data_IF_221670768699
#
_entry.id   IF_221670768699
#
_cell.length_a   1.000
_cell.length_b   1.000
_cell.length_c   1.000
_cell.angle_alpha   90.00
_cell.angle_beta   90.00
_cell.angle_gamma   90.00
#
_symmetry.space_group_name_H-M   'P 1'
#
loop_
_entity.id
_entity.type
_entity.pdbx_description
1 polymer ?
#
# COMPACT_ATOMS: atom_id res chain seq x y z
N UNK A 1 17.11 1.42 33.46
CA UNK A 1 18.28 0.19 33.62
C UNK A 1 17.80 -0.28 31.85
N UNK A 2 19.00 -0.22 30.78
CA UNK A 2 19.10 -0.16 29.56
C UNK A 2 20.27 -1.60 29.67
N UNK A 3 19.58 -2.97 29.41
CA UNK A 3 20.52 -3.81 28.80
C UNK A 3 20.96 -4.11 27.67
N UNK A 4 21.93 -3.35 26.74
CA UNK A 4 22.13 -3.64 25.62
C UNK A 4 22.79 -4.98 25.34
N UNK A 5 21.84 -5.63 24.67
CA UNK A 5 22.89 -7.13 24.09
C UNK A 5 23.88 -6.87 23.18
N UNK A 6 24.60 -7.10 23.44
CA UNK A 6 25.85 -7.39 21.83
C UNK A 6 25.40 -7.76 20.90
N UNK A 7 24.88 -7.02 19.95
CA UNK A 7 24.84 -7.56 18.11
C UNK A 7 23.25 -6.76 17.62
N UNK A 8 24.01 -5.67 16.76
CA UNK A 8 23.18 -5.51 15.80
C UNK A 8 22.57 -4.20 15.96
N UNK A 9 22.22 -3.19 16.07
CA UNK A 9 21.34 -2.09 16.17
C UNK A 9 22.79 -1.00 15.78
N UNK A 10 23.68 -1.16 13.93
CA UNK A 10 23.58 0.05 13.31
C UNK A 10 22.08 1.00 12.78
N UNK A 11 21.63 1.93 13.62
CA UNK A 11 20.64 2.96 13.37
C UNK A 11 22.03 4.10 12.83
N UNK A 12 21.77 4.13 11.43
CA UNK A 12 22.27 5.01 10.92
C UNK A 12 21.27 6.77 10.98
N UNK A 13 21.40 6.74 12.16
CA UNK A 13 21.15 8.21 12.40
C UNK A 13 22.01 9.23 11.77
N UNK A 14 20.86 9.91 10.56
CA UNK A 14 20.49 10.90 9.94
C UNK A 14 19.86 11.89 10.80
N UNK A 15 20.81 12.92 11.62
CA UNK A 15 20.53 13.70 12.09
C UNK A 15 19.39 14.29 11.57
N UNK A 16 18.94 15.23 12.20
CA UNK A 16 17.18 16.37 11.77
C UNK A 16 18.02 17.08 11.26
N UNK A 17 19.43 17.80 10.83
CA UNK A 17 19.85 18.96 10.38
C UNK A 17 20.10 18.19 8.90
N UNK A 18 20.29 16.84 8.65
CA UNK A 18 20.66 16.25 7.52
C UNK A 18 19.28 16.32 6.48
N UNK A 19 18.35 16.53 7.18
CA UNK A 19 16.67 15.96 6.75
C UNK A 19 16.56 17.86 5.48
N UNK A 20 17.15 18.75 6.34
CA UNK A 20 16.96 19.95 5.40
C UNK A 20 18.07 20.43 4.52
N UNK A 21 18.78 19.71 4.35
CA UNK A 21 19.77 19.76 3.21
C UNK A 21 19.17 18.89 2.00
N UNK A 22 18.25 18.46 2.26
CA UNK A 22 17.61 16.87 1.24
C UNK A 22 19.23 16.20 1.08
N UNK A 23 18.13 14.99 -0.45
CA UNK A 23 19.36 14.22 -0.11
C UNK A 23 18.61 12.90 -0.63
N UNK A 24 19.19 11.96 -1.49
CA UNK A 24 19.02 10.55 -2.25
C UNK A 24 19.39 9.46 -0.95
N UNK A 25 18.04 8.37 -0.68
CA UNK A 25 18.39 7.59 0.38
C UNK A 25 18.52 6.07 -0.67
N UNK A 26 19.30 5.32 -0.77
CA UNK A 26 19.66 3.85 -1.42
C UNK A 26 18.52 2.80 -0.69
N UNK A 27 17.60 1.99 -1.27
CA UNK A 27 17.07 1.22 -0.86
C UNK A 27 17.22 -0.15 -1.55
N UNK A 28 18.42 -1.48 -0.55
CA UNK A 28 18.57 -2.54 -1.07
C UNK A 28 18.11 -3.10 0.11
N UNK A 29 17.28 -4.26 -0.78
CA UNK A 29 16.50 -5.12 -0.62
C UNK A 29 17.23 -6.63 0.04
N UNK A 30 18.32 -7.06 -1.25
CA UNK A 30 19.73 -7.58 -1.33
C UNK A 30 20.93 -7.23 -1.87
N UNK A 31 21.97 -6.95 -1.51
CA UNK A 31 23.04 -6.63 -1.96
C UNK A 31 23.71 -7.68 -3.07
N UNK A 32 22.81 -7.97 -4.14
CA UNK A 32 22.99 -9.48 -5.02
C UNK A 32 23.24 -8.47 -6.71
N UNK A 33 24.28 -8.96 -7.35
CA UNK A 33 24.70 -7.89 -8.32
C UNK A 33 25.56 -6.90 -8.55
N UNK A 34 26.25 -6.84 -10.11
CA UNK A 34 26.82 -6.09 -10.54
C UNK A 34 25.99 -3.95 -10.22
N UNK A 35 26.99 -3.55 -10.10
CA UNK A 35 26.45 -2.62 -9.85
C UNK A 35 25.92 -1.66 -11.70
N UNK A 36 24.66 -1.10 -12.26
CA UNK A 36 24.56 -0.28 -12.77
C UNK A 36 25.15 0.68 -13.01
N UNK A 37 25.30 1.68 -14.08
CA UNK A 37 25.76 3.06 -14.50
C UNK A 37 24.71 3.75 -14.22
N UNK A 38 23.57 3.57 -14.72
CA UNK A 38 22.39 4.25 -14.34
C UNK A 38 21.09 3.48 -13.34
N UNK A 39 20.29 4.39 -12.70
CA UNK A 39 19.20 4.03 -11.85
C UNK A 39 18.40 4.85 -11.79
N UNK A 40 16.79 4.60 -11.71
CA UNK A 40 15.59 5.69 -11.71
C UNK A 40 15.94 6.18 -10.52
N UNK A 41 15.85 7.61 -10.40
CA UNK A 41 15.65 8.01 -9.28
C UNK A 41 13.83 8.40 -8.66
N UNK A 42 13.32 7.76 -7.60
CA UNK A 42 12.35 7.80 -7.13
C UNK A 42 11.83 8.82 -6.32
N UNK A 43 10.61 9.73 -6.54
CA UNK A 43 10.16 10.57 -5.90
C UNK A 43 10.16 10.33 -4.13
N UNK A 44 9.44 9.13 -3.76
CA UNK A 44 9.32 8.93 -2.27
C UNK A 44 9.76 6.97 -2.40
N UNK A 45 9.72 6.45 -0.93
CA UNK A 45 9.99 5.61 -0.52
C UNK A 45 9.29 4.49 -0.81
N UNK A 46 7.48 4.82 -0.50
CA UNK A 46 6.59 3.93 -1.05
C UNK A 46 7.00 3.70 -3.07
N UNK A 47 7.30 4.76 -3.67
CA UNK A 47 7.54 4.78 -4.86
C UNK A 47 8.62 3.67 -5.40
N UNK A 48 9.71 4.20 -4.76
CA UNK A 48 11.22 2.86 -4.73
C UNK A 48 10.93 1.75 -4.61
N UNK A 49 9.89 1.35 -3.51
CA UNK A 49 9.77 0.47 -2.56
C UNK A 49 8.59 -0.81 -3.89
N UNK A 50 7.80 -0.25 -4.83
CA UNK A 50 6.82 -0.80 -5.60
C UNK A 50 7.51 -0.42 -7.54
N UNK A 51 8.80 0.38 -7.24
CA UNK A 51 9.71 0.32 -9.00
C UNK A 51 8.28 1.55 -9.71
N UNK A 52 7.72 2.56 -9.14
CA UNK A 52 7.07 3.89 -9.43
C UNK A 52 8.33 4.62 -9.59
N UNK A 53 8.35 4.85 -10.86
CA UNK A 53 9.35 6.09 -12.03
C UNK A 53 8.69 7.33 -12.12
N UNK A 54 7.53 7.09 -12.42
CA UNK A 54 7.08 8.46 -12.73
C UNK A 54 6.08 9.18 -12.06
N UNK A 55 5.58 10.67 -11.91
CA UNK A 55 4.43 11.47 -11.43
C UNK A 55 3.63 10.99 -11.49
N UNK A 56 2.96 10.50 -12.56
CA UNK A 56 1.69 9.39 -13.09
C UNK A 56 1.85 8.41 -12.88
N UNK A 57 0.94 7.73 -12.03
CA UNK A 57 0.30 6.41 -12.22
C UNK A 57 -0.86 6.07 -13.12
N UNK A 58 -0.34 5.33 -14.36
CA UNK A 58 -0.97 4.56 -15.20
C UNK A 58 -1.79 3.66 -14.96
N UNK A 59 -2.92 3.99 -14.89
CA UNK A 59 -4.35 3.17 -14.76
C UNK A 59 -4.06 1.18 -15.32
N UNK A 60 -3.79 0.48 -14.38
CA UNK A 60 -4.22 -1.16 -14.75
C UNK A 60 -5.05 -1.45 -15.57
N UNK A 61 -6.31 -1.27 -14.47
CA UNK A 61 -7.59 -1.85 -14.88
C UNK A 61 -8.45 -0.73 -14.67
N UNK A 62 -9.63 -0.68 -15.25
CA UNK A 62 -11.12 -0.49 -14.69
C UNK A 62 -12.51 -1.32 -14.33
N UNK A 63 -12.71 -1.05 -13.29
CA UNK A 63 -13.54 -1.62 -12.79
C UNK A 63 -15.23 -1.06 -12.83
N UNK A 64 -16.05 -1.71 -13.05
CA UNK A 64 -17.39 -0.90 -13.42
C UNK A 64 -18.01 -1.32 -12.45
N UNK A 65 -19.21 -0.26 -11.54
CA UNK A 65 -19.94 -0.39 -10.49
C UNK A 65 -21.02 0.23 -10.81
N UNK A 66 -22.06 -0.12 -10.44
CA UNK A 66 -23.68 0.72 -10.49
C UNK A 66 -23.53 1.61 -9.27
N UNK A 67 -23.45 0.91 -8.10
CA UNK A 67 -23.28 2.05 -7.11
C UNK A 67 -22.02 2.25 -6.15
N UNK A 68 -21.41 3.38 -5.90
CA UNK A 68 -19.84 3.66 -5.14
C UNK A 68 -20.41 3.13 -3.75
N UNK A 69 -19.31 1.88 -3.64
CA UNK A 69 -19.24 1.47 -2.26
C UNK A 69 -18.36 2.55 -1.47
N UNK A 70 -18.07 2.18 -0.18
CA UNK A 70 -17.16 3.07 0.43
C UNK A 70 -15.53 3.15 0.42
N UNK A 71 -15.18 3.53 -0.80
CA UNK A 71 -14.08 3.61 -1.71
C UNK A 71 -13.66 4.88 -1.81
N UNK A 72 -12.49 5.30 -2.02
CA UNK A 72 -12.10 7.03 -2.70
C UNK A 72 -10.44 6.92 -3.35
N UNK A 73 -10.43 8.07 -4.06
CA UNK A 73 -8.97 7.83 -4.76
C UNK A 73 -8.20 7.96 -3.33
N UNK A 74 -6.62 6.75 -3.82
CA UNK A 74 -6.28 6.55 -2.80
C UNK A 74 -6.51 5.40 -1.94
N UNK A 75 -7.75 4.85 -1.81
CA UNK A 75 -7.78 3.33 -1.09
C UNK A 75 -6.82 2.36 -1.79
N UNK A 76 -6.96 1.75 -1.08
CA UNK A 76 -6.00 0.64 -1.38
C UNK A 76 -6.58 -0.64 -2.16
N UNK A 77 -5.81 -1.35 -3.10
CA UNK A 77 -6.56 -2.88 -3.44
C UNK A 77 -5.49 -3.73 -2.82
N UNK A 78 -6.28 -4.50 -2.23
CA UNK A 78 -5.95 -5.75 -1.63
C UNK A 78 -6.16 -7.54 -2.56
N UNK A 79 -4.90 -7.82 -1.72
CA UNK A 79 -4.86 -9.40 -2.56
C UNK A 79 -4.64 -10.19 -0.74
N UNK A 80 -5.74 -11.21 -0.88
CA UNK A 80 -5.29 -11.54 0.82
C UNK A 80 -5.03 -10.70 1.87
N UNK A 81 -5.73 -9.83 2.04
CA UNK A 81 -5.49 -8.77 3.04
C UNK A 81 -4.01 -8.03 2.90
N UNK A 82 -3.58 -8.64 1.59
CA UNK A 82 -2.01 -7.74 1.17
C UNK A 82 -2.07 -6.37 0.51
N UNK A 83 -0.96 -5.40 0.45
CA UNK A 83 -1.61 -3.85 -0.33
C UNK A 83 -0.63 -4.08 -2.01
N UNK A 84 -1.58 -4.34 -2.72
CA UNK A 84 -0.78 -4.94 -4.14
C UNK A 84 -1.10 -3.43 -5.14
N UNK A 85 -2.13 -2.97 -4.90
CA UNK A 85 -2.52 -1.07 -5.68
C UNK A 85 -3.38 -0.81 -5.57
N UNK A 86 -3.86 0.43 -5.82
CA UNK A 86 -4.74 1.49 -5.42
C UNK A 86 -5.35 2.22 -6.49
N UNK A 87 -6.41 2.79 -5.97
CA UNK A 87 -7.30 3.78 -6.53
C UNK A 87 -6.95 4.44 -7.07
N UNK A 88 -6.31 4.91 -8.15
CA UNK A 88 -6.32 6.31 -8.86
C UNK A 88 -7.32 7.31 -8.98
N UNK A 89 -8.42 6.72 -9.56
CA UNK A 89 -9.29 7.50 -9.55
C UNK A 89 -10.91 7.06 -9.82
N UNK A 90 -12.03 7.73 -9.80
CA UNK A 90 -13.65 7.49 -9.52
C UNK A 90 -14.30 8.46 -10.66
N UNK A 91 -15.22 8.18 -11.65
CA UNK A 91 -15.77 8.29 -12.75
C UNK A 91 -17.45 8.67 -12.56
N UNK A 92 -17.90 9.28 -12.12
CA UNK A 92 -19.38 9.25 -12.49
C UNK A 92 -19.54 8.91 -13.97
N UNK A 93 -20.34 8.08 -14.23
CA UNK A 93 -21.07 8.04 -15.44
C UNK A 93 -22.71 8.74 -15.35
N UNK A 94 -23.55 8.45 -16.16
CA UNK A 94 -24.94 8.45 -15.85
C UNK A 94 -25.47 7.69 -14.97
N UNK A 95 -24.98 5.81 -15.13
CA UNK A 95 -25.67 5.44 -14.43
C UNK A 95 -24.94 4.21 -13.49
N UNK A 96 -23.52 4.83 -13.54
CA UNK A 96 -22.70 3.67 -13.10
C UNK A 96 -21.14 4.51 -12.37
N UNK A 97 -20.01 3.84 -12.59
CA UNK A 97 -19.26 4.49 -12.14
C UNK A 97 -17.94 3.65 -12.72
N UNK A 98 -16.96 4.44 -13.35
CA UNK A 98 -15.69 3.69 -13.98
C UNK A 98 -14.73 4.13 -12.78
N UNK A 99 -14.35 3.19 -11.52
CA UNK A 99 -13.07 3.21 -10.78
C UNK A 99 -11.67 2.09 -12.00
N UNK A 100 -10.76 3.63 -11.27
CA UNK A 100 -9.63 3.48 -12.25
C UNK A 100 -9.03 3.09 -11.34
N UNK A 101 -7.90 1.24 -11.23
CA UNK A 101 -6.98 0.93 -10.57
C UNK A 101 -5.73 0.78 -10.79
N UNK A 102 -4.53 1.16 -10.32
CA UNK A 102 -2.94 1.12 -10.48
C UNK A 102 -2.71 -0.58 -9.67
N UNK A 103 -2.54 -1.25 -10.07
CA UNK A 103 -1.60 -2.54 -9.88
C UNK A 103 -0.41 -2.35 -9.88
N UNK A 104 0.46 -2.51 -8.64
CA UNK A 104 1.83 -2.34 -8.31
C UNK A 104 2.55 -3.45 -9.80
N UNK A 105 3.77 -3.06 -10.41
CA UNK A 105 4.07 -4.11 -11.32
C UNK A 105 4.80 -5.09 -10.47
N UNK A 106 5.07 -5.20 -9.55
CA UNK A 106 5.16 -6.66 -9.26
C UNK A 106 4.15 -7.71 -8.76
N UNK A 107 3.13 -7.34 -8.81
CA UNK A 107 1.85 -7.83 -8.84
C UNK A 107 0.50 -8.00 -9.68
N UNK A 108 1.11 -7.57 -11.20
CA UNK A 108 0.48 -7.45 -12.20
C UNK A 108 -0.04 -8.98 -12.68
N UNK A 109 1.21 -9.96 -12.34
CA UNK A 109 0.58 -11.15 -12.66
C UNK A 109 -0.65 -11.90 -11.67
N UNK A 110 -1.28 -11.27 -10.63
CA UNK A 110 -2.26 -11.81 -9.85
C UNK A 110 -3.46 -11.49 -10.30
N UNK A 111 -3.32 -10.13 -11.40
CA UNK A 111 -4.55 -10.43 -12.70
C UNK A 111 -4.79 -11.37 -13.10
N UNK A 112 -6.15 -11.95 -13.61
CA UNK A 112 -6.56 -12.55 -14.86
C UNK A 112 -7.87 -12.93 -15.05
N UNK A 113 -8.29 -13.62 -16.51
CA UNK A 113 -9.48 -13.28 -16.64
C UNK A 113 -11.28 -14.16 -15.38
N UNK A 114 -10.42 -14.94 -14.30
CA UNK A 114 -10.97 -14.73 -13.37
C UNK A 114 -10.99 -14.38 -12.02
N UNK A 115 -10.36 -13.23 -12.52
CA UNK A 115 -9.95 -12.49 -11.13
C UNK A 115 -11.57 -11.78 -10.99
N UNK A 116 -12.02 -11.78 -9.77
CA UNK A 116 -13.35 -10.78 -9.32
C UNK A 116 -12.73 -9.81 -7.72
N UNK A 117 -13.66 -8.55 -7.95
CA UNK A 117 -13.51 -7.48 -7.22
C UNK A 117 -14.29 -7.30 -5.89
N UNK A 118 -13.95 -7.33 -4.93
CA UNK A 118 -15.11 -6.87 -4.17
C UNK A 118 -14.60 -5.45 -3.29
N UNK A 119 -15.40 -5.01 -2.42
CA UNK A 119 -15.16 -4.00 -1.43
C UNK A 119 -15.03 -4.44 -0.08
N UNK A 120 -14.01 -4.55 1.12
CA UNK A 120 -14.18 -5.13 2.16
C UNK A 120 -14.97 -3.96 2.64
N UNK A 121 -16.20 -3.83 3.30
CA UNK A 121 -16.58 -2.96 4.08
C UNK A 121 -15.80 -2.88 5.53
N UNK A 122 -15.02 -1.76 6.16
CA UNK A 122 -14.32 -2.17 7.51
C UNK A 122 -15.46 -1.43 8.40
N UNK A 123 -16.80 -2.11 8.52
CA UNK A 123 -18.03 -1.92 9.44
C UNK A 123 -19.07 -2.77 8.47
N UNK A 124 -18.82 -3.84 9.34
CA UNK A 124 -20.10 -4.86 9.53
C UNK A 124 -20.59 -4.74 10.66
N UNK A 125 -21.84 -4.19 10.21
CA UNK A 125 -23.22 -3.59 11.29
C UNK A 125 -23.97 -4.76 11.02
N UNK A 126 -23.77 -5.93 12.13
CA UNK A 126 -24.91 -7.16 12.25
C UNK A 126 -25.72 -6.55 12.81
N UNK A 127 -26.81 -5.99 12.39
CA UNK A 127 -28.03 -5.52 13.23
C UNK A 127 -28.93 -6.73 13.14
N UNK A 128 -29.07 -8.06 14.44
CA UNK A 128 -29.57 -9.02 14.69
C UNK A 128 -30.67 -8.37 15.54
N UNK A 129 -31.72 -8.98 15.93
CA UNK A 129 -33.09 -8.63 16.38
C UNK A 129 -32.63 -8.92 17.76
N UNK A 130 -31.31 -9.51 17.66
CA UNK A 130 -31.05 -10.06 19.87
C UNK A 130 -29.89 -8.97 20.09
N UNK A 131 -29.70 -7.45 19.22
CA UNK A 131 -28.57 -6.79 19.65
C UNK A 131 -27.86 -6.81 18.44
N UNK A 132 -26.82 -5.59 18.63
CA UNK A 132 -25.59 -5.15 17.85
C UNK A 132 -24.54 -5.72 18.16
N UNK A 133 -24.03 -6.93 17.15
CA UNK A 133 -23.09 -7.07 17.19
C UNK A 133 -21.87 -6.62 16.17
N UNK A 134 -21.04 -6.01 16.96
CA UNK A 134 -19.75 -4.95 16.39
C UNK A 134 -18.45 -6.02 16.38
N UNK A 135 -18.55 -6.65 14.98
CA UNK A 135 -16.86 -7.53 14.61
C UNK A 135 -16.03 -6.91 14.29
N UNK A 136 -15.19 -5.90 15.19
CA UNK A 136 -14.19 -5.34 14.64
C UNK A 136 -12.98 -6.31 14.55
N UNK A 137 -13.09 -6.10 13.25
CA UNK A 137 -11.48 -6.87 12.51
C UNK A 137 -10.03 -6.58 13.33
N UNK A 138 -9.01 -7.54 14.25
CA UNK A 138 -8.27 -6.90 14.66
C UNK A 138 -7.41 -6.31 13.65
N UNK A 139 -7.34 -4.88 13.84
CA UNK A 139 -6.49 -4.37 13.04
C UNK A 139 -5.03 -4.07 13.87
N UNK A 140 -3.72 -5.05 13.66
CA UNK A 140 -2.46 -4.91 13.91
C UNK A 140 -2.44 -6.65 14.87
N UNK A 141 -2.26 -7.52 15.27
CA UNK A 141 -1.63 -8.06 15.90
C UNK A 141 -0.46 -7.49 16.10
N UNK A 142 0.33 -7.56 17.67
CA UNK A 142 1.47 -7.77 18.36
C UNK A 142 2.25 -6.22 17.83
N UNK A 143 1.91 -5.39 18.52
CA UNK A 143 3.13 -4.41 18.97
C UNK A 143 3.69 -4.84 19.83
N UNK A 144 4.47 -6.19 19.22
CA UNK A 144 5.65 -6.61 20.63
C UNK A 144 6.78 -5.40 21.13
N UNK A 145 6.62 -4.66 22.67
CA UNK A 145 7.97 -4.15 22.83
C UNK A 145 7.17 -3.38 24.23
N UNK A 146 6.23 -4.58 24.96
CA UNK A 146 6.98 -3.52 26.22
C UNK A 146 8.25 -4.35 26.76
N UNK A 147 9.58 -3.80 26.78
CA UNK A 147 10.83 -3.13 27.44
C UNK A 147 11.53 -2.25 26.57
#
# INVERSE_FOLDING_TARGET
>A
DISVGLDGLRFESATPEKWLQGGVRVLTKQALGKAKTSYPLYQNISNAEHGITGNILTRTITLHTQTLPSIDKGSLVLYRQFEVGKILSIKPKTNNFDVDIYIYPAYQHLLTDKSRFWVESAAKIDVSPKGISIQATPLARSLKGAI
#
